data_IF_198857476533
#
_entry.id   IF_198857476533
#
_cell.length_a   1.000
_cell.length_b   1.000
_cell.length_c   1.000
_cell.angle_alpha   90.00
_cell.angle_beta   90.00
_cell.angle_gamma   90.00
#
_symmetry.space_group_name_H-M   'P 1'
#
loop_
_entity.id
_entity.type
_entity.pdbx_description
1 polymer ?
#
# COMPACT_ATOMS: atom_id res chain seq x y z
N UNK A 1 -69.01 -12.64 5.76
CA UNK A 1 -67.78 -12.42 5.79
C UNK A 1 -67.08 -13.03 4.64
N UNK A 2 -67.33 -13.58 3.65
CA UNK A 2 -66.55 -13.61 2.34
C UNK A 2 -66.54 -12.81 1.25
N UNK A 3 -67.63 -11.61 1.27
CA UNK A 3 -67.01 -10.54 0.25
C UNK A 3 -66.19 -9.39 0.83
N UNK A 4 -65.67 -9.42 2.36
CA UNK A 4 -64.59 -8.96 3.29
C UNK A 4 -63.40 -9.16 3.11
N UNK A 5 -63.44 -10.28 2.36
CA UNK A 5 -62.04 -11.23 1.86
C UNK A 5 -61.32 -10.65 0.85
N UNK A 6 -62.72 -11.25 -0.11
CA UNK A 6 -62.49 -10.56 -1.73
C UNK A 6 -62.41 -9.27 -2.10
N UNK A 7 -63.07 -8.42 -1.15
CA UNK A 7 -62.10 -7.05 -1.03
C UNK A 7 -61.13 -6.62 -0.82
N UNK A 8 -60.24 -6.73 0.68
CA UNK A 8 -58.84 -7.24 0.98
C UNK A 8 -58.04 -7.40 -0.62
N UNK A 9 -58.28 -8.54 -0.92
CA UNK A 9 -57.69 -9.33 -2.04
C UNK A 9 -57.06 -8.60 -2.80
N UNK A 10 -58.30 -7.40 -3.50
CA UNK A 10 -58.17 -6.52 -4.57
C UNK A 10 -57.68 -5.40 -4.61
N UNK A 11 -57.33 -5.03 -3.19
CA UNK A 11 -56.07 -3.90 -2.80
C UNK A 11 -54.49 -4.54 -2.30
N UNK A 12 -54.29 -5.50 -2.18
CA UNK A 12 -53.20 -6.52 -2.54
C UNK A 12 -52.23 -6.09 -3.60
N UNK A 13 -53.34 -6.44 -4.75
CA UNK A 13 -52.70 -6.31 -6.48
C UNK A 13 -52.21 -4.83 -6.82
N UNK A 14 -52.64 -3.95 -6.31
CA UNK A 14 -52.12 -2.31 -6.82
C UNK A 14 -50.99 -2.04 -6.26
N UNK A 15 -50.03 -2.96 -5.29
CA UNK A 15 -48.59 -2.86 -5.07
C UNK A 15 -47.43 -2.59 -6.38
N UNK A 16 -48.30 -2.09 -7.34
CA UNK A 16 -47.40 -1.63 -8.69
C UNK A 16 -45.69 -1.51 -7.77
N UNK A 17 -44.61 -1.67 -8.18
CA UNK A 17 -43.20 -1.24 -8.55
C UNK A 17 -43.41 0.11 -9.10
N UNK A 18 -43.78 1.46 -8.77
CA UNK A 18 -42.91 2.15 -9.36
C UNK A 18 -41.37 2.59 -9.64
N UNK A 19 -41.74 2.52 -11.17
CA UNK A 19 -40.27 2.31 -11.50
C UNK A 19 -40.14 4.00 -11.48
N UNK A 20 -39.27 4.45 -11.08
CA UNK A 20 -39.08 5.91 -11.19
C UNK A 20 -38.52 6.61 -12.23
N UNK A 21 -39.10 6.37 -13.12
CA UNK A 21 -38.42 6.88 -14.69
C UNK A 21 -38.72 8.31 -14.61
N UNK A 22 -37.81 9.33 -14.35
CA UNK A 22 -38.14 10.87 -14.38
C UNK A 22 -37.62 11.20 -15.70
N UNK A 23 -38.65 12.01 -16.79
CA UNK A 23 -38.65 11.89 -17.52
C UNK A 23 -38.25 14.17 -17.85
N UNK A 24 -37.61 14.34 -18.34
CA UNK A 24 -37.32 16.28 -18.45
C UNK A 24 -36.92 16.76 -19.59
N UNK A 25 -37.73 17.59 -19.99
CA UNK A 25 -37.38 18.28 -21.50
C UNK A 25 -36.48 19.22 -21.56
N UNK A 26 -35.61 19.14 -22.17
CA UNK A 26 -34.51 20.24 -22.42
C UNK A 26 -34.82 20.95 -23.96
N UNK A 27 -34.76 22.42 -23.66
CA UNK A 27 -35.27 23.45 -24.42
C UNK A 27 -34.09 24.09 -24.79
N UNK A 28 -33.49 23.81 -26.44
CA UNK A 28 -32.38 24.66 -26.63
C UNK A 28 -33.10 25.85 -27.45
N UNK A 29 -33.04 27.48 -26.49
CA UNK A 29 -32.90 28.91 -27.78
C UNK A 29 -31.80 28.98 -27.90
N UNK A 30 -32.07 30.48 -28.48
CA UNK A 30 -30.75 30.87 -29.34
C UNK A 30 -29.89 31.88 -28.37
N UNK A 31 -30.72 31.56 -26.80
CA UNK A 31 -29.98 32.59 -26.24
C UNK A 31 -29.15 31.82 -25.12
N UNK A 32 -29.81 30.33 -24.58
CA UNK A 32 -29.51 29.71 -23.37
C UNK A 32 -30.30 27.91 -23.70
N UNK A 33 -29.68 27.02 -22.82
CA UNK A 33 -30.56 25.78 -22.77
C UNK A 33 -31.15 25.77 -21.25
N UNK A 34 -32.56 25.36 -21.58
CA UNK A 34 -33.47 25.34 -20.53
C UNK A 34 -33.65 23.62 -20.02
N UNK A 35 -33.59 23.46 -18.66
CA UNK A 35 -34.10 21.91 -18.61
C UNK A 35 -35.43 22.21 -17.52
N UNK A 36 -36.30 21.27 -17.61
CA UNK A 36 -38.33 21.90 -17.07
C UNK A 36 -38.58 20.47 -17.18
N UNK A 37 -38.87 20.20 -16.14
CA UNK A 37 -39.94 18.82 -15.70
C UNK A 37 -41.78 18.49 -16.15
N UNK A 38 -41.52 19.93 -17.17
CA UNK A 38 -42.49 20.13 -17.82
C UNK A 38 -42.07 20.28 -19.71
N UNK A 39 -42.84 20.08 -20.60
CA UNK A 39 -42.93 20.59 -22.00
C UNK A 39 -42.35 22.25 -22.08
N UNK A 40 -41.21 22.56 -22.24
CA UNK A 40 -41.09 24.04 -22.23
C UNK A 40 -41.18 24.97 -23.84
N UNK A 41 -41.08 23.80 -24.78
CA UNK A 41 -41.56 24.27 -26.19
C UNK A 41 -42.44 23.34 -26.97
N UNK A 42 -42.53 23.74 -28.54
CA UNK A 42 -42.83 22.60 -28.89
C UNK A 42 -42.01 21.95 -29.72
N UNK A 43 -40.49 22.20 -29.87
CA UNK A 43 -39.23 21.89 -30.05
C UNK A 43 -38.43 21.20 -29.63
N UNK A 44 -39.25 21.04 -27.77
CA UNK A 44 -38.52 20.29 -26.67
C UNK A 44 -37.65 18.76 -26.70
N UNK A 45 -36.46 18.79 -26.91
CA UNK A 45 -36.11 16.95 -26.55
C UNK A 45 -36.56 16.65 -25.26
N UNK A 46 -37.06 15.36 -25.40
CA UNK A 46 -37.94 15.03 -23.95
C UNK A 46 -36.41 13.49 -23.81
N UNK A 47 -36.16 13.90 -22.44
CA UNK A 47 -34.64 12.83 -21.92
C UNK A 47 -35.50 12.03 -20.80
N UNK A 48 -34.95 10.55 -20.79
CA UNK A 48 -35.46 10.03 -19.54
C UNK A 48 -34.58 9.51 -18.34
N UNK A 49 -34.30 10.24 -17.82
CA UNK A 49 -33.48 9.55 -16.77
C UNK A 49 -33.94 7.84 -16.18
N UNK A 50 -33.52 7.34 -15.96
CA UNK A 50 -33.27 5.97 -15.60
C UNK A 50 -32.38 5.51 -13.75
N UNK A 51 -33.32 5.61 -13.04
CA UNK A 51 -31.83 5.47 -11.94
C UNK A 51 -31.26 3.91 -11.92
N UNK A 52 -30.12 4.14 -12.31
CA UNK A 52 -29.45 2.93 -12.52
C UNK A 52 -29.77 1.82 -13.62
N UNK A 53 -29.58 1.41 -14.91
CA UNK A 53 -29.87 0.73 -15.58
C UNK A 53 -29.77 -0.65 -15.32
N UNK A 54 -30.58 -1.53 -14.99
CA UNK A 54 -30.65 -2.94 -14.28
C UNK A 54 -29.97 -4.28 -15.24
N UNK A 55 -29.93 -3.18 -16.47
CA UNK A 55 -29.17 -4.14 -17.22
C UNK A 55 -27.73 -4.12 -17.33
N UNK A 56 -27.14 -2.78 -16.93
CA UNK A 56 -25.74 -3.04 -16.83
C UNK A 56 -24.86 -4.06 -16.61
N UNK A 57 -24.13 -4.62 -17.56
CA UNK A 57 -23.68 -5.84 -17.79
C UNK A 57 -22.58 -5.66 -16.76
N UNK A 58 -21.82 -6.29 -15.78
CA UNK A 58 -20.99 -6.10 -14.71
C UNK A 58 -19.85 -6.87 -15.84
N UNK A 59 -18.98 -5.91 -16.11
CA UNK A 59 -17.59 -6.24 -16.93
C UNK A 59 -17.29 -7.34 -16.25
N UNK A 60 -17.33 -8.28 -16.98
CA UNK A 60 -16.57 -9.89 -16.83
C UNK A 60 -15.34 -9.73 -17.02
N UNK A 61 -14.41 -8.65 -17.10
CA UNK A 61 -13.17 -9.01 -16.54
C UNK A 61 -12.98 -9.31 -15.07
N UNK A 62 -12.24 -10.44 -14.92
CA UNK A 62 -12.01 -10.72 -13.38
C UNK A 62 -10.75 -9.63 -12.98
N UNK A 63 -11.32 -8.44 -12.94
CA UNK A 63 -10.29 -7.06 -12.05
C UNK A 63 -9.37 -7.75 -10.67
N UNK A 64 -10.10 -8.86 -9.91
CA UNK A 64 -9.61 -9.26 -8.87
C UNK A 64 -8.47 -9.67 -8.88
N UNK A 65 -8.09 -10.35 -10.29
CA UNK A 65 -7.02 -11.18 -9.89
C UNK A 65 -6.05 -10.52 -10.68
N UNK A 66 -6.05 -9.87 -11.48
CA UNK A 66 -4.90 -8.30 -12.01
C UNK A 66 -4.79 -7.47 -11.14
N UNK A 67 -5.94 -7.15 -9.94
CA UNK A 67 -5.10 -6.21 -8.86
C UNK A 67 -4.62 -7.38 -7.39
N UNK A 68 -4.84 -8.31 -7.54
CA UNK A 68 -3.82 -9.40 -6.56
C UNK A 68 -2.60 -10.11 -7.38
N UNK A 69 -2.30 -9.58 -8.50
CA UNK A 69 -0.94 -10.00 -9.19
C UNK A 69 0.05 -8.56 -8.95
N UNK A 70 -1.19 -7.38 -9.02
CA UNK A 70 -0.46 -6.33 -8.72
C UNK A 70 0.40 -5.92 -7.68
N UNK A 71 -1.10 -6.88 -6.92
CA UNK A 71 -0.24 -6.01 -5.27
C UNK A 71 0.75 -7.39 -4.50
N UNK A 72 0.68 -8.77 -5.31
CA UNK A 72 2.01 -9.48 -5.45
C UNK A 72 2.99 -8.63 -5.80
N UNK A 73 3.37 -8.06 -7.26
CA UNK A 73 4.26 -7.62 -7.39
C UNK A 73 4.92 -6.47 -6.47
N UNK A 74 3.60 -5.60 -6.32
CA UNK A 74 4.16 -4.80 -5.53
C UNK A 74 5.16 -5.28 -3.87
N UNK A 75 4.38 -6.24 -3.09
CA UNK A 75 5.06 -7.08 -1.86
C UNK A 75 6.45 -7.15 -2.27
N UNK A 76 6.35 -7.93 -3.76
CA UNK A 76 7.86 -8.60 -3.97
C UNK A 76 8.77 -7.78 -3.90
N UNK A 77 8.65 -6.43 -4.65
CA UNK A 77 9.40 -5.00 -4.92
C UNK A 77 10.06 -4.41 -3.51
N UNK A 78 8.97 -4.52 -2.65
CA UNK A 78 9.14 -3.77 -1.59
C UNK A 78 9.95 -4.71 -0.52
N UNK A 79 9.73 -5.98 -0.41
CA UNK A 79 10.57 -6.97 0.45
C UNK A 79 12.02 -6.69 -0.65
N UNK A 80 12.29 -6.97 -1.87
CA UNK A 80 13.51 -6.73 -2.52
C UNK A 80 14.22 -5.44 -1.96
N UNK A 81 13.33 -4.26 -1.78
CA UNK A 81 13.87 -2.97 -1.23
C UNK A 81 14.29 -2.82 0.02
N UNK A 82 13.54 -3.79 0.86
CA UNK A 82 13.66 -3.88 2.11
C UNK A 82 15.17 -4.55 2.40
N UNK A 83 15.69 -5.83 1.73
CA UNK A 83 16.63 -6.93 1.76
C UNK A 83 17.82 -5.66 1.06
N UNK A 84 17.99 -5.03 0.17
CA UNK A 84 19.12 -4.50 -0.27
C UNK A 84 19.24 -3.13 1.10
N UNK A 85 18.42 -2.84 1.51
CA UNK A 85 18.54 -1.81 2.14
C UNK A 85 19.33 -2.25 3.75
N UNK A 86 18.76 -3.42 3.94
CA UNK A 86 19.69 -4.39 5.39
C UNK A 86 21.01 -4.46 4.77
N UNK A 87 21.19 -4.95 3.68
CA UNK A 87 22.27 -6.23 3.12
C UNK A 87 23.95 -4.21 3.18
N UNK A 88 23.01 -3.22 2.75
CA UNK A 88 24.07 -1.84 2.49
C UNK A 88 24.00 -1.76 4.35
N UNK A 89 23.22 -1.54 5.09
CA UNK A 89 23.49 -1.26 6.55
C UNK A 89 24.41 -2.16 6.77
N UNK A 90 24.20 -3.43 6.90
CA UNK A 90 25.76 -4.54 7.25
C UNK A 90 26.84 -3.75 6.46
N UNK A 91 27.03 -3.10 5.36
CA UNK A 91 28.66 -3.23 4.80
C UNK A 91 28.60 -1.56 4.78
N UNK A 92 27.70 -0.79 5.81
CA UNK A 92 28.04 0.63 6.38
C UNK A 92 28.73 -0.42 7.61
N UNK A 93 27.58 -1.11 8.54
CA UNK A 93 28.39 -1.19 9.94
C UNK A 93 29.77 -1.87 10.08
N UNK A 94 30.08 -2.58 8.54
CA UNK A 94 31.21 -3.47 8.61
C UNK A 94 31.95 -2.56 8.55
N UNK A 95 32.43 -1.10 7.73
CA UNK A 95 33.33 0.14 7.24
C UNK A 95 33.28 1.02 8.46
N UNK A 96 32.57 0.96 9.12
CA UNK A 96 32.65 1.91 10.80
C UNK A 96 33.57 0.97 11.77
N UNK A 97 33.22 0.01 12.09
CA UNK A 97 33.76 -1.06 12.81
C UNK A 97 35.68 -0.90 12.29
N UNK A 98 35.88 -0.66 11.12
CA UNK A 98 37.26 -1.20 10.13
C UNK A 98 37.73 0.86 10.69
N UNK A 99 37.17 2.07 10.54
CA UNK A 99 37.16 3.09 11.04
C UNK A 99 37.44 2.82 12.49
N UNK A 100 37.26 2.53 13.15
CA UNK A 100 37.32 2.92 14.62
C UNK A 100 38.02 1.61 14.93
N UNK A 101 38.46 0.84 14.28
CA UNK A 101 39.85 -0.08 14.40
C UNK A 101 41.38 0.69 14.14
N UNK A 102 41.03 0.90 12.94
CA UNK A 102 42.22 2.17 12.46
C UNK A 102 42.42 3.21 13.01
N UNK A 103 41.61 3.71 13.79
CA UNK A 103 41.41 4.78 15.19
C UNK A 103 42.39 4.92 16.28
N UNK A 104 41.52 3.50 16.31
CA UNK A 104 42.62 2.79 17.86
C UNK A 104 43.89 2.28 17.59
N UNK A 105 44.45 1.57 16.14
CA UNK A 105 45.81 1.34 16.20
C UNK A 105 46.73 2.75 15.37
N UNK A 106 46.04 3.84 15.20
CA UNK A 106 46.81 5.05 15.13
C UNK A 106 47.31 5.60 16.24
N UNK A 107 46.28 5.44 17.53
CA UNK A 107 46.85 5.90 18.98
C UNK A 107 47.47 5.11 19.39
N UNK A 108 47.81 3.67 19.34
CA UNK A 108 48.90 3.09 19.74
C UNK A 108 50.43 3.38 18.90
N UNK A 109 50.09 3.36 17.77
CA UNK A 109 51.23 4.14 16.68
C UNK A 109 52.10 5.22 17.19
N UNK A 110 51.10 6.27 17.86
CA UNK A 110 51.73 7.77 18.14
C UNK A 110 52.95 7.72 19.45
N UNK A 111 52.60 7.17 20.24
CA UNK A 111 53.19 7.08 21.23
C UNK A 111 54.88 7.12 21.37
N UNK A 112 55.73 7.55 21.74
CA UNK A 112 56.77 7.52 21.70
C UNK A 112 57.35 7.18 23.24
N UNK A 113 56.86 7.54 24.16
CA UNK A 113 57.00 6.62 25.31
C UNK A 113 56.85 5.29 25.65
N UNK A 114 57.15 4.20 25.67
CA UNK A 114 57.36 2.62 25.82
C UNK A 114 56.31 2.23 27.22
N UNK A 115 56.66 2.77 28.09
CA UNK A 115 55.37 2.31 29.62
C UNK A 115 53.96 2.95 29.26
N UNK A 116 54.09 4.21 28.83
CA UNK A 116 52.52 4.84 28.40
C UNK A 116 52.33 3.81 26.96
N UNK A 117 52.62 3.33 26.02
CA UNK A 117 52.44 2.60 24.51
C UNK A 117 51.78 1.32 25.26
N UNK A 118 52.88 0.57 26.42
CA UNK A 118 52.36 -0.77 27.16
C UNK A 118 50.71 -0.45 27.20
N UNK A 119 50.48 0.02 28.29
CA UNK A 119 49.22 0.49 28.64
C UNK A 119 48.14 1.09 27.85
N UNK A 120 49.00 1.68 26.81
CA UNK A 120 47.95 2.33 25.33
C UNK A 120 47.62 0.84 25.01
N UNK A 121 48.52 -0.12 24.40
CA UNK A 121 48.37 -1.06 23.75
C UNK A 121 47.38 -2.19 24.36
N UNK A 122 47.07 -2.27 25.94
CA UNK A 122 46.25 -3.46 26.85
C UNK A 122 45.22 -2.77 26.28
N UNK A 123 44.85 -1.23 26.86
CA UNK A 123 43.32 -0.37 26.64
C UNK A 123 42.78 -0.31 25.30
N UNK A 124 43.16 -0.67 24.03
CA UNK A 124 42.83 -0.21 22.72
C UNK A 124 42.95 -1.76 22.33
N UNK A 125 43.55 -3.06 22.50
CA UNK A 125 43.52 -4.42 22.53
C UNK A 125 41.61 -4.60 23.46
N UNK A 126 41.34 -3.85 24.21
CA UNK A 126 40.27 -4.23 25.10
C UNK A 126 38.96 -3.32 24.41
N UNK A 127 39.72 -1.80 23.82
CA UNK A 127 38.27 -1.80 22.99
C UNK A 127 38.36 -1.87 21.98
N UNK A 128 39.10 -2.84 21.07
CA UNK A 128 38.64 -3.56 19.95
C UNK A 128 38.10 -4.82 19.92
N UNK A 129 38.43 -5.33 21.15
CA UNK A 129 37.17 -6.62 21.43
C UNK A 129 35.91 -6.23 21.43
N UNK A 130 35.84 -5.32 22.52
CA UNK A 130 34.43 -4.50 22.60
C UNK A 130 34.11 -3.97 20.94
N UNK A 131 34.78 -3.28 20.19
CA UNK A 131 34.59 -3.01 19.11
C UNK A 131 33.94 -4.10 18.35
N UNK A 132 34.35 -5.13 18.29
CA UNK A 132 34.36 -6.06 17.20
C UNK A 132 32.91 -7.52 18.14
N UNK A 133 32.75 -7.67 19.56
CA UNK A 133 31.72 -8.34 19.95
C UNK A 133 30.43 -7.20 19.96
N UNK A 134 30.28 -6.00 19.84
CA UNK A 134 29.35 -5.25 19.61
C UNK A 134 28.75 -5.46 17.91
N UNK A 135 29.79 -5.09 17.30
CA UNK A 135 29.92 -5.37 15.07
C UNK A 135 29.07 -6.81 15.53
N UNK A 136 29.26 -8.12 15.77
CA UNK A 136 29.39 -9.46 16.04
C UNK A 136 27.43 -9.76 16.10
N UNK A 137 27.48 -9.23 17.36
CA UNK A 137 26.13 -8.73 18.07
C UNK A 137 24.76 -8.26 16.75
N UNK A 138 25.27 -7.14 16.34
CA UNK A 138 24.10 -6.36 15.59
C UNK A 138 24.38 -7.16 13.99
N UNK A 139 25.52 -7.67 13.80
CA UNK A 139 25.48 -8.67 12.17
C UNK A 139 24.47 -9.63 12.62
N UNK A 140 24.79 -10.13 13.95
CA UNK A 140 23.85 -11.58 13.81
C UNK A 140 22.40 -11.29 13.94
N UNK A 141 21.97 -10.01 14.20
CA UNK A 141 20.58 -9.48 14.22
C UNK A 141 20.07 -8.97 13.09
N UNK A 142 21.47 -8.23 12.08
CA UNK A 142 20.72 -7.40 10.76
C UNK A 142 20.51 -9.29 9.63
N UNK A 143 21.55 -10.29 10.07
CA UNK A 143 21.52 -11.60 9.26
C UNK A 143 20.17 -12.64 9.84
N UNK A 144 19.51 -12.24 10.69
CA UNK A 144 18.50 -12.90 11.07
C UNK A 144 17.46 -12.02 10.37
N UNK A 145 17.06 -10.80 10.02
CA UNK A 145 16.17 -10.07 9.27
C UNK A 145 16.65 -10.36 8.27
N UNK A 146 17.57 -10.29 7.64
CA UNK A 146 17.77 -10.78 6.25
C UNK A 146 17.00 -12.49 6.04
N UNK A 147 17.40 -13.43 6.72
CA UNK A 147 17.10 -14.28 6.20
C UNK A 147 15.57 -14.42 6.66
N UNK A 148 14.70 -13.65 7.02
CA UNK A 148 13.13 -13.95 7.22
C UNK A 148 12.61 -13.05 6.02
N UNK A 149 13.32 -11.65 5.70
CA UNK A 149 13.14 -11.38 3.94
C UNK A 149 13.07 -12.41 3.55
N UNK A 150 14.50 -13.28 2.95
CA UNK A 150 14.45 -13.70 2.19
C UNK A 150 13.31 -15.12 2.01
N UNK A 151 13.58 -16.05 3.29
CA UNK A 151 12.15 -16.49 3.33
C UNK A 151 10.67 -15.83 2.82
N UNK A 152 10.47 -14.93 3.47
CA UNK A 152 9.02 -14.57 3.12
C UNK A 152 8.85 -14.35 1.24
N UNK A 153 10.46 -14.26 1.12
CA UNK A 153 10.61 -13.51 -1.10
C UNK A 153 10.68 -14.91 -1.49
N UNK A 154 11.07 -16.32 -0.90
CA UNK A 154 10.85 -17.52 -1.50
C UNK A 154 9.70 -18.14 -1.50
N UNK A 155 8.51 -17.86 -0.27
CA UNK A 155 6.90 -18.31 -0.21
C UNK A 155 6.12 -17.08 -1.21
N UNK A 156 6.80 -16.38 -1.68
CA UNK A 156 6.06 -15.29 -3.18
C UNK A 156 6.13 -15.62 -4.04
N UNK A 157 8.07 -15.97 -4.23
CA UNK A 157 8.37 -16.47 -5.76
C UNK A 157 7.50 -17.90 -6.07
#
# INVERSE_FOLDING_TARGET
MKFTLLLCFLFYTNLSFAKTTVSYYKCVTDKSTIFSQHPCSNNAQQYTLTHSDPQASIPSEQHFKTLNEIERKQIILNLKNALRAKKQHAAILGRKRDEAARKQQRRMTRLMDDDKRKATVKDVKKQLKTINKDYLQRVKVLNKEIAKIEKKLKRLQ
#
